data_IF_960774850164
#
_entry.id   IF_960774850164
#
_cell.length_a   1.000
_cell.length_b   1.000
_cell.length_c   1.000
_cell.angle_alpha   90.00
_cell.angle_beta   90.00
_cell.angle_gamma   90.00
#
_symmetry.space_group_name_H-M   'P 1'
#
loop_
_entity.id
_entity.type
_entity.pdbx_description
1 polymer ?
#
# COMPACT_ATOMS: atom_id res chain seq x y z
N UNK A 1 -18.15 31.59 -25.17
CA UNK A 1 -16.95 30.24 -25.64
C UNK A 1 -16.95 29.36 -26.66
N UNK A 2 -16.64 30.66 -27.87
CA UNK A 2 -15.18 31.33 -28.26
C UNK A 2 -14.59 30.28 -29.36
N UNK A 3 -14.97 29.91 -30.72
CA UNK A 3 -13.86 29.39 -31.36
C UNK A 3 -12.57 30.29 -31.54
N UNK A 4 -12.89 31.69 -31.51
CA UNK A 4 -11.56 32.30 -31.03
C UNK A 4 -10.46 32.28 -30.26
N UNK A 5 -10.82 31.34 -28.95
CA UNK A 5 -9.81 31.24 -27.93
C UNK A 5 -8.84 29.90 -28.17
N UNK A 6 -9.61 29.39 -28.89
CA UNK A 6 -8.97 28.19 -29.34
C UNK A 6 -7.88 27.89 -30.27
N UNK A 7 -8.26 28.86 -31.21
CA UNK A 7 -7.11 29.57 -32.65
C UNK A 7 -6.01 30.41 -32.01
N UNK A 8 -6.62 31.02 -30.84
CA UNK A 8 -5.09 31.78 -30.38
C UNK A 8 -4.43 31.23 -29.39
N UNK A 9 -4.78 30.23 -29.05
CA UNK A 9 -4.19 29.40 -27.99
C UNK A 9 -3.14 28.10 -28.87
N UNK A 10 -3.75 27.97 -29.89
CA UNK A 10 -2.98 26.76 -30.38
C UNK A 10 -2.15 27.68 -31.97
N UNK A 11 -2.03 28.90 -31.79
CA UNK A 11 -1.28 29.63 -32.37
C UNK A 11 0.39 29.50 -31.39
N UNK A 12 -0.32 30.44 -30.53
CA UNK A 12 0.93 30.04 -29.27
C UNK A 12 1.73 28.81 -28.33
N UNK A 13 0.64 27.68 -28.79
CA UNK A 13 1.22 26.35 -28.74
C UNK A 13 2.01 26.25 -29.75
N UNK A 14 2.04 26.41 -31.14
CA UNK A 14 2.45 26.19 -32.26
C UNK A 14 4.26 27.33 -32.57
N UNK A 15 3.80 28.47 -32.08
CA UNK A 15 4.75 29.25 -32.09
C UNK A 15 6.56 28.85 -30.40
N UNK A 16 5.64 28.16 -30.04
CA UNK A 16 6.12 27.81 -28.73
C UNK A 16 7.08 26.23 -29.01
N UNK A 17 6.62 25.41 -29.88
CA UNK A 17 6.85 24.56 -30.21
C UNK A 17 8.06 24.94 -31.34
N UNK A 18 8.23 26.39 -31.60
CA UNK A 18 9.61 26.13 -32.28
C UNK A 18 10.42 27.40 -31.94
N UNK A 19 10.12 27.83 -30.34
CA UNK A 19 11.32 28.35 -29.51
C UNK A 19 12.85 28.39 -29.84
N UNK A 20 13.67 29.09 -30.08
CA UNK A 20 14.88 28.86 -29.97
C UNK A 20 14.95 27.93 -28.79
N UNK A 21 14.91 28.47 -27.35
CA UNK A 21 15.30 28.09 -26.32
C UNK A 21 14.55 26.00 -26.45
N UNK A 22 15.47 25.16 -26.12
CA UNK A 22 15.41 23.82 -25.91
C UNK A 22 14.46 23.34 -24.79
N UNK A 23 14.20 24.27 -23.98
CA UNK A 23 13.95 23.94 -22.71
C UNK A 23 12.51 24.18 -22.86
N UNK A 24 12.32 25.67 -23.52
CA UNK A 24 10.17 25.12 -24.01
C UNK A 24 10.28 24.81 -25.03
N UNK A 25 10.52 23.96 -26.12
CA UNK A 25 10.30 22.58 -26.45
C UNK A 25 9.88 21.85 -25.66
N UNK A 26 10.77 21.31 -25.15
CA UNK A 26 11.11 20.23 -23.58
C UNK A 26 9.62 20.17 -22.97
N UNK A 27 9.37 21.45 -22.54
CA UNK A 27 8.31 21.58 -21.80
C UNK A 27 6.80 21.50 -22.68
N UNK A 28 6.63 21.76 -23.30
CA UNK A 28 5.69 21.93 -24.58
C UNK A 28 5.65 20.25 -25.21
N UNK A 29 6.51 19.56 -25.20
CA UNK A 29 6.46 18.06 -25.78
C UNK A 29 6.24 17.47 -24.83
N UNK A 30 6.40 17.50 -23.56
CA UNK A 30 5.92 16.50 -22.47
C UNK A 30 4.09 17.15 -22.25
N UNK A 31 3.90 18.41 -22.28
CA UNK A 31 2.09 18.75 -22.13
C UNK A 31 1.82 17.65 -22.97
N UNK A 32 0.52 16.70 -22.05
CA UNK A 32 -0.73 16.04 -22.30
C UNK A 32 -2.04 16.15 -23.03
N UNK A 33 -1.91 18.19 -22.78
CA UNK A 33 -3.05 18.77 -23.76
C UNK A 33 -2.32 19.37 -25.33
N UNK A 34 -1.21 18.73 -25.84
CA UNK A 34 -1.20 19.20 -26.86
C UNK A 34 -1.66 19.17 -28.00
N UNK A 35 -1.82 19.90 -29.02
CA UNK A 35 -2.85 19.03 -30.06
C UNK A 35 -1.64 18.23 -31.13
N UNK A 36 -2.17 17.79 -31.82
CA UNK A 36 -1.61 16.51 -33.01
C UNK A 36 -0.62 17.54 -33.98
N UNK A 37 -1.65 18.66 -34.64
CA UNK A 37 -0.41 19.71 -35.56
C UNK A 37 0.55 20.26 -34.68
N UNK A 38 0.81 20.40 -32.89
CA UNK A 38 1.61 20.67 -32.31
C UNK A 38 2.84 19.35 -32.07
N UNK A 39 2.30 18.45 -32.21
CA UNK A 39 3.28 16.75 -32.16
C UNK A 39 3.65 16.89 -33.52
N UNK A 40 3.13 16.95 -34.06
CA UNK A 40 3.78 17.00 -35.84
C UNK A 40 4.85 18.06 -35.91
N UNK A 41 4.79 18.84 -35.33
CA UNK A 41 6.35 20.17 -35.28
C UNK A 41 7.45 19.44 -34.73
N UNK A 42 6.84 19.17 -33.59
CA UNK A 42 8.26 18.53 -32.50
C UNK A 42 8.71 17.27 -32.93
N UNK A 43 8.23 16.13 -33.70
CA UNK A 43 8.41 14.92 -33.97
C UNK A 43 9.29 14.94 -35.13
N UNK A 44 9.69 16.16 -35.53
CA UNK A 44 11.23 16.34 -36.60
C UNK A 44 11.80 17.16 -36.02
N UNK A 45 11.98 17.98 -34.49
CA UNK A 45 12.81 18.61 -33.69
C UNK A 45 14.32 18.51 -34.39
N UNK A 46 15.08 19.12 -34.10
CA UNK A 46 16.25 18.55 -33.92
C UNK A 46 17.01 18.12 -33.13
N UNK A 47 16.63 18.60 -31.73
CA UNK A 47 17.02 18.08 -30.63
C UNK A 47 16.45 17.10 -29.80
N UNK A 48 17.12 16.09 -29.98
CA UNK A 48 17.45 14.63 -29.40
C UNK A 48 16.25 14.71 -27.74
N UNK A 49 16.38 15.49 -26.92
CA UNK A 49 15.37 15.73 -26.17
C UNK A 49 14.23 15.82 -26.14
N UNK A 50 13.72 16.93 -27.39
CA UNK A 50 12.73 17.12 -27.51
C UNK A 50 11.88 16.27 -27.94
N UNK A 51 12.43 15.30 -28.86
CA UNK A 51 11.72 14.52 -29.63
C UNK A 51 11.57 13.08 -28.53
N UNK A 52 12.92 12.91 -27.38
CA UNK A 52 12.18 11.93 -26.49
C UNK A 52 11.28 12.22 -25.35
N UNK A 53 10.87 13.68 -25.10
CA UNK A 53 9.77 14.08 -24.20
C UNK A 53 8.76 13.71 -24.81
N UNK A 54 8.56 14.00 -26.64
CA UNK A 54 7.44 14.09 -26.91
C UNK A 54 6.74 12.44 -26.90
N UNK A 55 8.06 11.58 -26.84
CA UNK A 55 7.90 10.32 -27.01
C UNK A 55 7.38 9.60 -25.46
N UNK A 56 8.04 10.70 -24.96
CA UNK A 56 7.07 9.94 -23.20
C UNK A 56 5.74 10.79 -22.45
N UNK A 57 5.49 10.99 -23.81
CA UNK A 57 4.22 12.10 -23.88
C UNK A 57 3.20 11.08 -23.67
N UNK A 58 2.13 11.23 -22.73
CA UNK A 58 1.24 10.14 -22.37
C UNK A 58 -0.05 10.11 -23.28
N UNK A 59 0.24 11.65 -23.95
CA UNK A 59 -1.08 11.67 -25.22
C UNK A 59 -0.23 11.94 -26.74
N UNK A 60 1.04 11.25 -26.64
CA UNK A 60 1.64 11.48 -28.02
C UNK A 60 0.64 10.54 -28.88
N UNK A 61 0.36 10.72 -29.99
CA UNK A 61 -0.97 9.96 -31.71
C UNK A 61 0.47 8.79 -31.11
N UNK A 62 -0.88 7.94 -31.94
CA UNK A 62 -0.18 6.45 -32.21
C UNK A 62 0.93 6.69 -33.72
N UNK A 63 0.44 7.68 -34.33
CA UNK A 63 1.19 7.99 -36.07
C UNK A 63 2.25 8.59 -35.45
N UNK A 64 2.65 9.48 -34.68
CA UNK A 64 3.90 10.30 -34.05
C UNK A 64 4.36 9.28 -33.06
N UNK A 65 4.26 8.42 -32.68
CA UNK A 65 4.98 7.00 -31.89
C UNK A 65 5.84 6.39 -33.07
N UNK A 66 4.67 5.89 -34.44
CA UNK A 66 5.35 5.30 -35.72
C UNK A 66 6.06 6.21 -36.03
N UNK A 67 6.08 7.82 -36.31
CA UNK A 67 7.63 8.36 -36.59
C UNK A 67 8.90 8.22 -36.22
N UNK A 68 8.60 8.52 -34.38
CA UNK A 68 9.63 8.28 -33.53
C UNK A 68 10.33 6.32 -33.22
N UNK A 69 9.47 6.08 -33.81
CA UNK A 69 9.73 4.38 -33.77
C UNK A 69 11.27 4.07 -34.98
N UNK A 70 11.37 5.01 -35.72
CA UNK A 70 12.58 4.84 -37.02
C UNK A 70 13.65 6.03 -36.42
N UNK A 71 13.60 6.81 -35.00
CA UNK A 71 14.51 7.83 -34.47
C UNK A 71 15.70 7.20 -34.79
N UNK A 72 16.75 8.11 -34.80
CA UNK A 72 18.25 7.80 -34.92
C UNK A 72 18.85 7.33 -33.27
N UNK A 73 18.17 7.35 -32.29
CA UNK A 73 18.27 7.96 -31.39
C UNK A 73 17.94 6.67 -30.27
N UNK A 74 18.84 6.05 -30.01
CA UNK A 74 18.38 4.60 -28.99
C UNK A 74 17.52 5.29 -27.82
N UNK A 75 17.80 6.07 -27.16
CA UNK A 75 16.85 6.55 -26.16
C UNK A 75 15.72 7.12 -26.47
N UNK A 76 14.93 7.41 -27.67
CA UNK A 76 13.74 7.62 -28.16
C UNK A 76 13.00 6.41 -28.30
N UNK A 77 13.91 5.57 -29.18
CA UNK A 77 13.05 4.13 -29.78
C UNK A 77 13.02 3.50 -28.20
N UNK A 78 13.62 3.41 -27.10
CA UNK A 78 13.59 2.96 -25.52
C UNK A 78 11.98 3.84 -25.23
N UNK A 79 11.81 5.01 -25.42
CA UNK A 79 10.74 5.75 -25.15
C UNK A 79 9.54 5.51 -26.31
N UNK A 80 9.77 5.11 -27.12
CA UNK A 80 8.86 4.59 -27.69
C UNK A 80 8.20 3.02 -27.89
N UNK A 81 9.24 2.29 -27.14
CA UNK A 81 9.00 1.07 -27.02
C UNK A 81 7.99 0.81 -25.40
N UNK A 82 8.79 1.77 -24.99
CA UNK A 82 7.78 1.55 -23.14
C UNK A 82 6.26 1.79 -23.11
N UNK A 83 5.97 2.68 -24.24
CA UNK A 83 4.68 3.98 -24.19
C UNK A 83 3.60 2.86 -24.42
N UNK A 84 2.60 2.52 -23.48
CA UNK A 84 1.48 2.41 -23.71
C UNK A 84 0.62 2.34 -24.61
N UNK A 85 0.62 3.53 -25.45
CA UNK A 85 -0.01 3.51 -26.90
C UNK A 85 0.83 3.36 -28.02
N UNK A 86 1.88 2.60 -27.83
CA UNK A 86 3.07 2.07 -28.78
C UNK A 86 2.38 1.17 -29.82
N UNK A 87 2.03 0.98 -31.47
CA UNK A 87 1.43 0.38 -32.34
C UNK A 87 1.82 -0.89 -32.67
N UNK A 88 1.22 -1.76 -31.85
CA UNK A 88 1.53 -3.29 -31.90
C UNK A 88 2.86 -3.71 -32.80
N UNK A 89 2.36 -3.48 -34.10
CA UNK A 89 3.39 -3.97 -35.24
C UNK A 89 4.80 -3.19 -34.93
N UNK A 90 5.35 -1.75 -34.46
CA UNK A 90 6.97 -1.51 -34.12
C UNK A 90 6.89 -2.41 -32.80
N UNK A 91 5.96 -2.71 -32.05
CA UNK A 91 6.81 -3.90 -30.91
C UNK A 91 7.41 -5.17 -31.69
N UNK A 92 6.57 -5.42 -32.71
CA UNK A 92 6.87 -6.52 -33.05
C UNK A 92 8.59 -6.51 -33.93
N UNK A 93 8.16 -5.46 -34.91
CA UNK A 93 9.50 -5.27 -35.86
C UNK A 93 10.84 -4.80 -34.89
N UNK A 94 10.24 -4.48 -33.57
CA UNK A 94 11.86 -4.17 -32.78
C UNK A 94 12.18 -5.00 -31.93
N UNK A 95 11.36 -6.18 -31.93
CA UNK A 95 11.88 -7.34 -30.61
C UNK A 95 12.86 -8.37 -31.03
N UNK A 96 13.42 -8.40 -32.21
CA UNK A 96 14.50 -9.06 -32.36
C UNK A 96 15.80 -8.22 -33.07
N UNK A 97 15.66 -6.67 -32.39
CA UNK A 97 16.78 -6.04 -32.05
C UNK A 97 17.86 -6.02 -31.63
N UNK A 98 19.32 -6.40 -31.63
CA UNK A 98 20.53 -6.87 -30.76
C UNK A 98 20.37 -6.24 -29.48
N UNK A 99 19.87 -5.14 -29.51
CA UNK A 99 20.58 -4.14 -28.23
C UNK A 99 19.07 -4.62 -27.13
N UNK A 100 19.53 -5.14 -26.25
CA UNK A 100 18.71 -5.58 -24.81
C UNK A 100 18.33 -4.69 -24.37
N UNK A 101 18.71 -3.08 -24.14
CA UNK A 101 17.74 -2.57 -23.76
C UNK A 101 16.77 -1.74 -24.28
N UNK A 102 16.32 -1.49 -25.47
CA UNK A 102 15.74 -1.76 -26.17
C UNK A 102 14.40 -3.10 -26.34
N UNK A 103 15.31 -4.27 -26.02
CA UNK A 103 13.73 -5.75 -26.11
C UNK A 103 13.67 -5.36 -24.65
N UNK A 104 14.16 -4.92 -23.20
CA UNK A 104 13.99 -4.65 -21.97
C UNK A 104 13.05 -3.62 -21.98
N UNK A 105 13.05 -2.33 -22.92
CA UNK A 105 11.80 -1.85 -22.67
C UNK A 105 10.73 -2.08 -23.78
N UNK A 106 10.79 -3.24 -24.16
CA UNK A 106 9.11 -3.65 -25.03
C UNK A 106 9.06 -4.85 -23.89
N UNK A 107 9.40 -5.84 -23.26
CA UNK A 107 9.14 -6.57 -22.33
C UNK A 107 8.78 -5.18 -21.04
N UNK A 108 9.26 -4.51 -20.43
CA UNK A 108 8.43 -3.69 -19.73
C UNK A 108 6.82 -2.71 -20.27
N UNK A 109 6.57 -2.67 -21.58
CA UNK A 109 5.43 -2.18 -21.90
C UNK A 109 4.48 -2.86 -21.04
N UNK A 110 3.37 -2.26 -20.50
CA UNK A 110 2.23 -2.78 -20.06
C UNK A 110 1.28 -3.28 -21.30
N UNK A 111 1.05 -3.39 -22.42
CA UNK A 111 0.55 -3.77 -23.21
C UNK A 111 1.13 -4.46 -24.45
N UNK A 112 2.35 -4.86 -24.14
CA UNK A 112 3.21 -5.82 -25.15
C UNK A 112 2.09 -7.25 -24.97
N UNK A 113 2.23 -7.67 -26.18
CA UNK A 113 1.59 -8.32 -27.30
C UNK A 113 2.11 -9.96 -26.50
N UNK A 114 1.42 -10.85 -26.31
CA UNK A 114 1.68 -12.31 -25.81
C UNK A 114 3.27 -12.76 -26.69
N UNK A 115 2.59 -12.59 -27.99
CA UNK A 115 3.84 -13.83 -28.75
C UNK A 115 5.12 -12.72 -28.53
N UNK A 116 5.24 -11.77 -28.26
CA UNK A 116 6.30 -11.00 -27.88
C UNK A 116 6.99 -11.03 -26.53
N UNK A 117 6.36 -10.76 -25.77
CA UNK A 117 6.65 -11.96 -24.34
C UNK A 117 7.07 -13.15 -24.45
N UNK A 118 6.44 -14.29 -25.53
CA UNK A 118 6.81 -15.52 -25.86
C UNK A 118 8.28 -15.44 -26.41
N UNK A 119 8.83 -14.51 -27.10
CA UNK A 119 9.74 -14.80 -28.06
C UNK A 119 10.84 -13.77 -26.37
N UNK A 120 10.67 -12.98 -26.01
CA UNK A 120 11.45 -12.25 -25.02
C UNK A 120 11.76 -13.21 -23.82
N UNK A 121 11.06 -14.09 -23.46
CA UNK A 121 11.09 -15.11 -22.60
C UNK A 121 12.67 -16.14 -22.73
N UNK A 122 12.68 -16.01 -24.10
CA UNK A 122 13.85 -16.96 -24.70
C UNK A 122 15.16 -16.37 -24.63
N UNK A 123 15.46 -14.75 -24.23
CA UNK A 123 16.78 -14.02 -24.36
C UNK A 123 17.60 -14.85 -23.73
N UNK A 124 18.71 -13.85 -24.14
CA UNK A 124 19.88 -14.58 -23.57
C UNK A 124 20.50 -13.94 -22.46
N UNK A 125 19.69 -12.71 -22.25
CA UNK A 125 20.03 -11.73 -20.85
C UNK A 125 18.35 -11.87 -20.06
N UNK A 126 19.33 -12.52 -19.02
CA UNK A 126 18.43 -12.68 -17.80
C UNK A 126 17.41 -10.92 -17.12
N UNK A 127 18.37 -10.06 -17.84
CA UNK A 127 17.27 -8.82 -17.30
C UNK A 127 15.81 -8.40 -18.19
N UNK A 128 16.11 -9.17 -19.03
CA UNK A 128 15.37 -9.08 -20.48
C UNK A 128 14.28 -10.14 -19.78
N UNK A 129 14.23 -11.48 -19.14
CA UNK A 129 13.67 -12.25 -19.02
C UNK A 129 12.90 -12.38 -17.69
N UNK A 130 13.76 -11.36 -16.62
CA UNK A 130 13.23 -11.16 -15.83
C UNK A 130 12.18 -10.03 -15.70
N UNK A 131 12.58 -9.34 -16.67
CA UNK A 131 11.23 -8.26 -17.54
C UNK A 131 9.62 -8.85 -17.46
N UNK A 132 10.28 -9.81 -18.48
CA UNK A 132 8.79 -10.74 -18.98
C UNK A 132 8.31 -11.62 -17.84
N UNK A 133 9.24 -11.78 -16.91
CA UNK A 133 8.68 -13.03 -15.23
C UNK A 133 7.66 -11.69 -14.55
N UNK A 134 8.25 -10.51 -14.58
CA UNK A 134 7.51 -9.62 -13.78
C UNK A 134 6.49 -9.42 -14.14
N UNK A 135 6.05 -9.23 -15.59
CA UNK A 135 5.12 -8.81 -16.56
C UNK A 135 3.72 -9.41 -16.12
N UNK A 136 2.47 -8.20 -15.67
CA UNK A 136 1.25 -8.81 -15.69
C UNK A 136 0.51 -10.18 -16.44
N UNK A 137 0.72 -10.04 -18.34
CA UNK A 137 -0.18 -10.72 -19.15
C UNK A 137 1.08 -11.51 -19.46
N UNK A 138 2.08 -11.96 -18.66
CA UNK A 138 3.00 -13.00 -18.98
C UNK A 138 1.96 -14.96 -19.28
N UNK A 139 2.05 -15.25 -20.14
CA UNK A 139 1.16 -16.68 -19.76
C UNK A 139 1.74 -17.39 -18.92
N UNK A 140 0.75 -18.32 -18.30
CA UNK A 140 1.17 -19.17 -17.03
C UNK A 140 2.19 -20.15 -17.32
N UNK A 141 2.21 -21.13 -19.02
CA UNK A 141 3.13 -21.97 -19.79
C UNK A 141 4.61 -20.98 -19.53
N UNK A 142 5.16 -20.07 -19.88
CA UNK A 142 6.08 -19.35 -19.68
C UNK A 142 6.69 -18.49 -18.47
N UNK A 143 5.89 -18.37 -16.94
CA UNK A 143 5.74 -18.06 -15.98
C UNK A 143 6.64 -19.50 -15.04
N UNK A 144 5.74 -20.88 -15.71
CA UNK A 144 6.26 -22.02 -14.65
C UNK A 144 7.86 -22.93 -15.23
N UNK A 145 7.87 -22.17 -16.72
CA UNK A 145 9.72 -22.15 -17.37
C UNK A 145 10.75 -21.52 -16.37
N UNK A 146 10.39 -20.07 -16.12
CA UNK A 146 10.69 -19.37 -15.03
C UNK A 146 11.19 -19.72 -13.33
N UNK A 147 10.21 -20.59 -13.31
CA UNK A 147 10.91 -21.38 -11.95
C UNK A 147 12.28 -22.05 -11.86
N UNK A 148 12.65 -22.48 -12.87
CA UNK A 148 13.77 -23.08 -13.17
C UNK A 148 14.34 -22.34 -13.87
N UNK A 149 15.02 -21.35 -14.10
CA UNK A 149 15.53 -20.33 -14.87
C UNK A 149 17.02 -19.98 -14.07
N UNK A 150 17.94 -20.40 -14.66
CA UNK A 150 19.14 -20.23 -14.20
C UNK A 150 19.89 -19.13 -13.46
N UNK A 151 19.18 -18.08 -14.11
CA UNK A 151 19.23 -16.84 -13.44
C UNK A 151 18.85 -16.65 -11.98
N UNK A 152 18.90 -16.41 -10.81
CA UNK A 152 18.26 -15.97 -9.37
C UNK A 152 17.47 -14.65 -9.97
N UNK A 153 18.31 -13.63 -10.36
CA UNK A 153 17.57 -12.66 -10.87
C UNK A 153 16.07 -12.46 -11.33
N UNK A 154 15.76 -13.58 -12.27
CA UNK A 154 14.75 -14.18 -13.01
C UNK A 154 13.95 -14.73 -11.78
N UNK A 155 14.34 -15.65 -11.22
CA UNK A 155 13.86 -16.27 -9.95
C UNK A 155 12.59 -15.24 -9.14
N UNK A 156 13.74 -14.19 -8.40
CA UNK A 156 13.17 -12.97 -7.86
C UNK A 156 12.46 -12.30 -8.23
N UNK A 157 12.53 -11.85 -9.48
CA UNK A 157 11.59 -11.24 -10.77
C UNK A 157 9.93 -11.86 -10.46
N UNK A 158 10.34 -13.37 -11.01
CA UNK A 158 9.17 -14.17 -10.88
C UNK A 158 8.32 -14.20 -9.60
N UNK A 159 8.64 -14.32 -8.21
CA UNK A 159 8.55 -13.90 -7.03
C UNK A 159 7.91 -12.86 -6.78
N UNK A 160 8.27 -11.78 -7.49
CA UNK A 160 7.57 -10.18 -7.26
C UNK A 160 6.46 -10.04 -7.98
N UNK A 161 6.29 -10.83 -8.77
CA UNK A 161 4.94 -11.06 -9.92
C UNK A 161 3.73 -11.15 -8.83
N UNK A 162 2.71 -10.11 -8.42
CA UNK A 162 1.64 -10.32 -8.16
C UNK A 162 0.47 -11.34 -8.47
N UNK A 163 0.67 -11.63 -9.86
CA UNK A 163 -0.52 -12.45 -10.40
C UNK A 163 -0.08 -14.15 -10.85
N UNK A 164 1.43 -14.36 -9.81
CA UNK A 164 1.69 -15.94 -9.91
C UNK A 164 0.50 -16.59 -9.24
N UNK A 165 0.29 -17.25 -10.37
CA UNK A 165 -0.87 -19.17 -9.62
C UNK A 165 -0.01 -19.47 -8.47
N UNK A 166 -1.15 -19.88 -7.67
CA UNK A 166 -0.70 -20.50 -6.26
C UNK A 166 0.12 -21.75 -6.57
N UNK A 167 -0.34 -22.68 -7.56
CA UNK A 167 0.91 -23.46 -7.74
C UNK A 167 2.09 -23.73 -8.84
N UNK A 168 2.35 -22.04 -8.88
CA UNK A 168 3.52 -22.24 -9.89
C UNK A 168 4.15 -21.23 -8.28
N UNK A 169 3.95 -20.73 -7.23
CA UNK A 169 4.60 -20.41 -6.01
C UNK A 169 4.85 -21.70 -5.50
N UNK A 170 4.29 -22.88 -5.57
CA UNK A 170 4.77 -23.79 -4.96
C UNK A 170 6.02 -23.98 -5.64
N UNK A 171 6.35 -24.30 -6.80
CA UNK A 171 6.66 -24.72 -7.47
C UNK A 171 8.51 -24.14 -7.47
N UNK A 172 7.84 -22.61 -7.60
CA UNK A 172 9.00 -21.76 -7.29
C UNK A 172 9.79 -21.96 -5.55
N UNK A 173 9.06 -22.18 -5.07
CA UNK A 173 9.35 -22.83 -3.87
C UNK A 173 10.17 -24.21 -3.69
N UNK A 174 10.29 -24.79 -4.02
CA UNK A 174 11.11 -26.14 -4.31
C UNK A 174 12.14 -25.51 -5.03
N UNK A 175 12.27 -24.83 -5.90
CA UNK A 175 13.16 -24.65 -6.44
C UNK A 175 14.34 -23.32 -6.02
N UNK A 176 14.01 -22.47 -5.24
CA UNK A 176 14.39 -21.73 -5.01
C UNK A 176 13.97 -20.84 -3.49
N UNK A 177 13.17 -21.63 -2.71
CA UNK A 177 13.13 -21.05 -1.30
C UNK A 177 14.06 -19.62 -0.68
N UNK A 178 14.75 -20.56 -0.62
CA UNK A 178 16.08 -19.23 0.18
C UNK A 178 16.16 -18.19 -0.63
N UNK A 179 15.82 -18.20 -1.47
CA UNK A 179 16.31 -16.88 -1.98
C UNK A 179 14.84 -15.66 -2.85
N UNK A 180 13.84 -16.44 -2.75
CA UNK A 180 12.60 -15.65 -2.89
C UNK A 180 11.69 -16.26 -1.45
N UNK A 181 11.75 -16.85 -0.50
CA UNK A 181 10.87 -16.39 0.62
C UNK A 181 10.16 -14.83 0.94
N UNK A 182 11.11 -14.24 1.09
CA UNK A 182 10.74 -12.73 1.29
C UNK A 182 9.74 -11.81 0.46
N UNK A 183 10.14 -12.74 -1.14
CA UNK A 183 8.97 -11.49 -1.86
C UNK A 183 7.78 -12.71 -1.85
N UNK A 184 7.74 -14.15 -1.74
CA UNK A 184 6.96 -15.15 -1.86
C UNK A 184 5.94 -15.06 -0.58
N UNK A 185 6.28 -15.09 0.54
CA UNK A 185 5.57 -14.42 1.74
C UNK A 185 4.69 -13.23 2.03
N UNK A 186 4.95 -12.45 0.83
CA UNK A 186 4.02 -11.04 0.39
C UNK A 186 2.93 -11.17 -0.63
N UNK A 187 3.17 -12.69 -1.45
CA UNK A 187 2.49 -12.83 -2.08
C UNK A 187 0.88 -13.27 -1.91
N UNK A 188 -0.04 -12.89 -2.26
CA UNK A 188 -1.62 -12.84 -2.27
C UNK A 188 -1.75 -13.98 -1.95
N UNK A 189 -1.37 -14.73 -2.81
CA UNK A 189 -1.91 -16.58 -3.35
C UNK A 189 -0.90 -17.70 -2.73
N UNK A 190 -0.08 -16.54 -1.56
CA UNK A 190 0.99 -17.80 -1.25
C UNK A 190 -0.29 -18.89 -0.23
N UNK A 191 0.08 -20.13 -0.43
CA UNK A 191 -0.79 -20.96 0.38
C UNK A 191 -0.36 -20.74 2.04
N UNK A 192 -1.21 -21.18 3.31
CA UNK A 192 -1.25 -20.49 4.67
C UNK A 192 0.33 -21.92 5.05
N UNK A 193 -0.09 -22.95 4.62
CA UNK A 193 1.02 -23.67 5.00
C UNK A 193 2.83 -23.20 4.56
N UNK A 194 2.78 -22.48 3.78
CA UNK A 194 4.13 -22.12 3.56
C UNK A 194 4.45 -20.37 4.73
N UNK A 195 3.80 -19.80 5.22
CA UNK A 195 3.68 -19.17 5.95
C UNK A 195 4.15 -19.56 7.30
N UNK A 196 3.15 -20.63 8.10
CA UNK A 196 3.06 -21.45 8.78
C UNK A 196 5.05 -21.87 8.78
N UNK A 197 5.41 -22.14 7.74
CA UNK A 197 6.72 -22.85 7.54
C UNK A 197 7.82 -21.74 7.68
N UNK A 198 7.50 -20.67 6.88
CA UNK A 198 8.33 -19.49 6.66
C UNK A 198 8.38 -18.64 8.34
N UNK A 199 7.47 -19.03 9.38
CA UNK A 199 7.55 -18.32 10.63
C UNK A 199 8.91 -18.59 11.61
N UNK A 200 9.37 -19.82 10.75
CA UNK A 200 11.00 -20.50 11.78
C UNK A 200 11.72 -20.03 10.62
N UNK A 201 11.87 -19.60 10.04
CA UNK A 201 12.76 -19.03 8.66
C UNK A 201 14.31 -18.65 9.38
N UNK A 202 15.15 -18.60 9.80
CA UNK A 202 16.31 -17.86 10.25
C UNK A 202 16.60 -16.06 9.67
N UNK A 203 16.45 -15.91 8.42
CA UNK A 203 15.98 -14.71 7.80
C UNK A 203 14.40 -13.91 8.81
N UNK A 204 15.22 -13.04 9.35
CA UNK A 204 14.32 -12.28 10.17
C UNK A 204 13.31 -10.87 9.05
N UNK A 205 13.70 -10.96 7.68
CA UNK A 205 13.06 -10.35 6.77
C UNK A 205 11.43 -11.28 6.15
N UNK A 206 12.03 -12.56 6.07
CA UNK A 206 10.72 -13.50 5.95
C UNK A 206 9.81 -13.69 7.14
N UNK A 207 10.30 -13.79 8.63
CA UNK A 207 9.70 -13.89 9.23
C UNK A 207 8.61 -12.72 9.55
N UNK A 208 9.14 -11.41 9.09
CA UNK A 208 8.45 -10.05 9.22
C UNK A 208 7.31 -9.86 7.89
N UNK A 209 8.22 -10.57 6.86
CA UNK A 209 7.01 -10.61 5.79
C UNK A 209 5.77 -11.16 5.84
N UNK A 210 6.36 -12.26 6.43
CA UNK A 210 5.19 -13.16 6.77
C UNK A 210 4.61 -13.01 8.45
N UNK A 211 4.61 -11.92 9.05
CA UNK A 211 3.57 -11.58 9.79
C UNK A 211 2.95 -10.04 9.71
N UNK A 212 3.28 -9.29 8.65
CA UNK A 212 2.80 -8.75 7.69
C UNK A 212 1.48 -8.96 7.12
N UNK A 213 1.89 -10.48 6.16
CA UNK A 213 0.66 -10.96 5.34
C UNK A 213 -0.72 -10.94 6.03
N UNK A 214 -1.78 -10.48 5.04
CA UNK A 214 -3.37 -10.17 5.72
C UNK A 214 -3.95 -11.81 6.59
N UNK A 215 -3.34 -12.96 5.07
CA UNK A 215 -3.57 -14.41 5.59
C UNK A 215 -3.00 -15.25 6.61
N UNK A 216 -2.26 -14.63 7.04
CA UNK A 216 -1.01 -15.00 8.51
C UNK A 216 -2.44 -15.63 9.48
N UNK A 217 -2.02 -16.56 9.51
CA UNK A 217 -3.22 -17.41 10.90
C UNK A 217 -2.80 -17.14 12.28
N UNK A 218 -3.58 -16.89 13.08
CA UNK A 218 -3.78 -16.13 14.76
C UNK A 218 -2.52 -17.03 15.29
N UNK A 219 -2.16 -18.28 15.17
CA UNK A 219 -1.20 -19.40 15.80
C UNK A 219 -0.14 -19.00 15.64
N UNK A 220 0.28 -18.69 14.08
CA UNK A 220 1.80 -17.84 13.36
C UNK A 220 1.49 -16.54 14.44
N UNK A 221 1.29 -15.88 14.16
CA UNK A 221 1.03 -14.47 14.73
C UNK A 221 1.35 -14.64 16.40
N UNK A 222 0.85 -15.60 17.14
CA UNK A 222 1.00 -15.78 18.63
C UNK A 222 2.67 -15.63 18.49
N UNK A 223 2.90 -16.70 17.85
CA UNK A 223 4.41 -17.39 17.65
C UNK A 223 5.60 -16.20 17.62
N UNK A 224 5.16 -15.40 16.37
CA UNK A 224 6.29 -14.45 16.25
C UNK A 224 6.12 -13.22 17.10
N UNK A 225 4.77 -13.16 17.74
CA UNK A 225 5.16 -12.48 18.90
C UNK A 225 5.69 -11.98 20.19
N UNK A 226 7.03 -13.50 20.13
CA UNK A 226 7.58 -13.65 21.22
C UNK A 226 8.69 -13.98 20.53
N UNK A 227 8.73 -13.52 19.01
CA UNK A 227 10.08 -13.52 18.07
C UNK A 227 11.22 -12.56 18.73
N UNK A 228 12.79 -13.27 19.05
CA UNK A 228 14.01 -11.95 19.36
C UNK A 228 14.09 -10.71 18.32
N UNK A 229 13.27 -10.73 16.97
CA UNK A 229 13.59 -9.49 16.37
C UNK A 229 12.35 -8.48 17.12
N UNK A 230 13.05 -7.47 17.27
CA UNK A 230 12.00 -6.52 17.36
C UNK A 230 10.86 -5.54 16.36
N UNK A 231 11.28 -6.30 15.54
CA UNK A 231 11.06 -5.82 14.08
C UNK A 231 10.14 -6.38 13.41
N UNK A 232 9.90 -7.79 13.56
CA UNK A 232 9.12 -8.89 13.59
C UNK A 232 8.07 -8.77 15.03
N UNK A 233 8.29 -8.09 15.56
CA UNK A 233 7.27 -8.21 16.79
C UNK A 233 6.60 -6.77 16.39
N UNK A 234 7.53 -5.67 16.00
CA UNK A 234 6.47 -4.49 15.66
C UNK A 234 5.40 -5.09 14.43
N UNK A 235 5.72 -5.98 13.66
CA UNK A 235 5.29 -6.36 11.79
C UNK A 235 4.09 -7.03 12.71
N UNK A 236 4.33 -7.78 13.56
CA UNK A 236 3.03 -8.28 14.50
C UNK A 236 1.86 -7.61 14.80
N UNK A 237 2.58 -6.62 15.35
CA UNK A 237 1.07 -5.83 15.92
C UNK A 237 1.07 -4.59 14.54
N UNK A 238 1.21 -4.19 13.58
CA UNK A 238 0.73 -4.38 12.02
C UNK A 238 -0.16 -4.89 11.86
N UNK A 239 -0.41 -6.25 12.43
CA UNK A 239 -1.53 -7.17 11.50
C UNK A 239 -2.46 -6.96 12.37
N UNK A 240 -4.20 -6.99 11.30
CA UNK A 240 -5.21 -6.61 11.83
C UNK A 240 -5.66 -8.05 12.67
N UNK A 241 -4.71 -9.36 12.47
CA UNK A 241 -5.53 -9.85 12.86
C UNK A 241 -4.93 -11.11 13.96
N UNK A 242 -4.23 -9.97 14.82
CA UNK A 242 -3.24 -10.62 16.15
C UNK A 242 -4.76 -10.70 17.23
N UNK A 243 -4.24 -11.40 18.05
CA UNK A 243 -4.61 -11.97 19.47
C UNK A 243 -5.17 -10.91 19.86
N UNK A 244 -5.98 -11.43 21.28
CA UNK A 244 -6.06 -10.00 22.60
C UNK A 244 -4.61 -11.14 23.19
N UNK A 245 -4.65 -12.04 23.38
CA UNK A 245 -3.62 -13.17 24.31
C UNK A 245 -2.39 -12.37 24.12
N UNK A 246 -2.12 -12.50 22.45
CA UNK A 246 -0.80 -12.02 22.10
C UNK A 246 -0.30 -10.42 22.31
N UNK A 247 -1.31 -9.51 22.11
CA UNK A 247 -1.34 -8.25 22.86
C UNK A 247 -1.18 -8.16 23.91
N UNK A 248 -1.55 -8.77 25.25
CA UNK A 248 -0.91 -8.86 26.61
C UNK A 248 -0.05 -9.15 26.93
N UNK A 249 0.42 -10.18 26.01
CA UNK A 249 2.11 -10.79 26.83
C UNK A 249 3.21 -9.84 25.85
N UNK A 250 2.62 -9.28 24.56
CA UNK A 250 3.56 -8.08 24.03
C UNK A 250 3.56 -6.89 24.98
N UNK A 251 2.49 -6.67 25.71
CA UNK A 251 2.06 -5.44 26.94
C UNK A 251 3.01 -5.55 27.82
N UNK A 252 3.53 -6.59 28.40
CA UNK A 252 5.28 -7.31 29.13
C UNK A 252 5.91 -7.15 28.03
N UNK A 253 6.17 -6.35 27.19
CA UNK A 253 7.71 -6.17 26.66
C UNK A 253 8.56 -5.31 27.22
N UNK A 254 9.83 -5.53 27.62
CA UNK A 254 10.68 -4.75 27.87
C UNK A 254 11.39 -3.44 26.97
N UNK A 255 10.67 -3.52 25.59
CA UNK A 255 10.46 -2.67 25.05
C UNK A 255 9.06 -1.57 24.92
N UNK A 256 9.74 -0.25 25.01
CA UNK A 256 8.38 0.80 25.20
C UNK A 256 8.17 0.77 23.68
N UNK A 257 8.55 1.07 22.65
CA UNK A 257 7.87 0.89 21.45
C UNK A 257 6.96 0.11 20.97
N UNK A 258 7.38 -1.25 21.54
CA UNK A 258 6.26 -2.79 21.33
C UNK A 258 5.23 -2.30 22.73
N UNK A 259 5.06 -1.62 23.76
CA UNK A 259 4.08 -1.63 24.70
C UNK A 259 3.02 -0.36 24.02
N UNK A 260 3.65 0.54 23.12
CA UNK A 260 3.24 1.55 22.73
C UNK A 260 2.10 1.56 21.70
N UNK A 261 2.96 0.31 20.75
CA UNK A 261 1.88 -0.35 19.62
C UNK A 261 1.09 -0.90 20.62
N UNK A 262 0.79 -1.34 20.92
CA UNK A 262 -0.36 -2.20 21.63
C UNK A 262 -1.40 -1.59 22.26
N UNK A 263 -0.80 -0.63 23.11
CA UNK A 263 -1.72 0.67 22.60
C UNK A 263 -2.95 1.09 22.31
N UNK A 264 -2.47 1.32 21.04
CA UNK A 264 -2.71 1.71 20.02
C UNK A 264 -3.85 0.80 19.33
N UNK A 265 -3.78 -0.48 19.40
CA UNK A 265 -4.16 -1.44 18.62
C UNK A 265 -5.47 -1.84 18.78
N UNK A 266 -6.29 -2.12 17.91
CA UNK A 266 -8.10 -2.09 17.48
C UNK A 266 -8.76 -3.11 18.22
N UNK A 267 -7.15 -4.40 18.35
CA UNK A 267 -7.86 -5.75 19.00
C UNK A 267 -7.43 -5.58 20.34
N UNK A 268 -6.88 -4.21 21.01
CA UNK A 268 -6.30 -4.23 22.50
C UNK A 268 -7.47 -4.37 23.37
N UNK A 269 -7.25 -5.28 24.38
CA UNK A 269 -8.60 -5.06 25.47
C UNK A 269 -8.41 -3.84 26.34
N UNK A 270 -9.73 -3.48 26.18
CA UNK A 270 -9.62 -2.31 27.16
C UNK A 270 -9.33 -2.35 28.50
N UNK A 271 -9.48 -3.22 29.22
CA UNK A 271 -8.69 -3.38 30.76
C UNK A 271 -7.26 -3.49 30.91
N UNK A 272 -6.73 -3.86 29.55
CA UNK A 272 -5.26 -3.81 29.13
C UNK A 272 -4.59 -2.21 28.92
N UNK A 273 -5.18 -1.79 28.34
CA UNK A 273 -5.00 -0.24 27.78
C UNK A 273 -4.99 0.67 29.06
N UNK A 274 -6.04 0.46 30.02
CA UNK A 274 -6.33 0.97 31.15
C UNK A 274 -4.93 0.96 31.93
N UNK A 275 -4.76 -0.48 32.01
CA UNK A 275 -3.64 -0.87 33.42
C UNK A 275 -2.58 -0.12 32.71
N UNK A 276 -2.09 -0.07 31.00
CA UNK A 276 -0.91 0.39 30.75
C UNK A 276 -0.49 2.25 30.60
N UNK A 277 -2.28 2.98 30.73
CA UNK A 277 -2.50 4.57 30.69
C UNK A 277 -1.52 4.48 32.19
N UNK A 278 -2.50 3.98 33.59
CA UNK A 278 -2.29 4.02 34.68
C UNK A 278 -0.99 3.94 35.32
N UNK A 279 -0.67 2.68 34.80
CA UNK A 279 0.83 1.86 35.67
C UNK A 279 1.89 1.53 34.66
N UNK A 280 2.09 1.92 33.52
CA UNK A 280 3.47 1.54 32.40
C UNK A 280 4.67 2.34 33.33
N UNK A 281 5.65 2.23 33.10
CA UNK A 281 6.66 2.75 33.93
C UNK A 281 7.14 4.05 32.70
N UNK A 282 7.36 3.38 31.61
CA UNK A 282 7.59 4.88 30.45
C UNK A 282 6.06 5.86 30.05
N UNK A 283 6.18 7.26 30.07
CA UNK A 283 5.41 8.12 30.21
C UNK A 283 4.97 8.12 28.87
N UNK A 284 5.85 8.11 27.88
CA UNK A 284 5.47 8.16 26.28
C UNK A 284 4.17 6.97 25.81
N UNK A 285 4.37 5.39 26.88
CA UNK A 285 3.41 5.13 26.86
C UNK A 285 2.00 5.14 27.43
N UNK A 286 2.14 5.72 28.62
CA UNK A 286 0.88 5.97 29.26
C UNK A 286 0.16 6.91 28.49
N UNK A 287 0.75 7.84 27.76
CA UNK A 287 0.18 8.75 26.99
C UNK A 287 0.02 8.01 25.75
N UNK A 288 0.25 6.62 25.07
CA UNK A 288 0.04 6.36 23.75
C UNK A 288 -1.07 5.65 24.54
N UNK A 289 -1.33 4.85 25.55
CA UNK A 289 -2.45 4.49 26.17
C UNK A 289 -3.88 5.18 26.00
N UNK A 290 -3.43 6.22 26.39
CA UNK A 290 -4.80 7.24 26.47
C UNK A 290 -5.18 7.82 25.21
N UNK A 291 -4.59 7.73 24.33
CA UNK A 291 -4.61 8.29 22.91
C UNK A 291 -5.64 7.07 22.61
N UNK A 292 -4.64 5.76 22.82
CA UNK A 292 -5.88 4.45 22.34
C UNK A 292 -6.91 4.22 22.79
N UNK A 293 -6.73 4.75 24.09
CA UNK A 293 -8.66 4.76 24.32
C UNK A 293 -9.74 5.37 24.05
N UNK A 294 -9.25 6.58 23.59
CA UNK A 294 -9.63 7.55 22.28
C UNK A 294 -10.41 6.91 21.57
N UNK A 295 -9.70 6.04 20.80
CA UNK A 295 -10.33 5.62 19.49
C UNK A 295 -10.86 4.42 19.63
N UNK A 296 -11.36 4.02 21.28
CA UNK A 296 -12.09 2.83 21.55
C UNK A 296 -13.95 3.19 20.90
N UNK A 297 -14.77 2.23 20.53
CA UNK A 297 -15.80 2.70 20.22
C UNK A 297 -16.61 2.59 21.29
N UNK A 298 -17.72 3.41 21.58
CA UNK A 298 -18.99 3.55 22.60
C UNK A 298 -19.81 2.44 23.37
N UNK A 299 -19.66 1.27 22.37
CA UNK A 299 -19.96 0.00 22.63
C UNK A 299 -19.46 -0.42 23.72
N UNK A 300 -18.29 -0.87 23.36
CA UNK A 300 -16.91 -1.49 24.42
C UNK A 300 -17.28 -0.61 25.94
N UNK A 301 -17.31 1.00 26.03
CA UNK A 301 -17.60 1.68 27.48
C UNK A 301 -18.71 1.42 27.56
N UNK A 302 -19.82 1.33 26.88
CA UNK A 302 -21.14 1.01 27.67
C UNK A 302 -21.52 -0.58 28.40
N UNK A 303 -20.54 -1.53 27.63
CA UNK A 303 -20.19 -2.45 28.44
C UNK A 303 -19.31 -2.72 29.89
N UNK A 304 -18.52 -1.69 29.53
CA UNK A 304 -17.28 -1.58 30.09
C UNK A 304 -17.86 -0.92 32.01
N UNK A 305 -18.45 -0.03 31.59
CA UNK A 305 -18.89 0.99 32.40
C UNK A 305 -20.50 -0.16 33.66
N UNK A 306 -20.97 -0.82 32.80
CA UNK A 306 -21.91 -1.38 33.14
C UNK A 306 -21.65 -2.79 34.14
N UNK A 307 -20.63 -2.94 33.81
CA UNK A 307 -20.05 -4.18 34.32
C UNK A 307 -18.84 -3.82 35.68
N UNK A 308 -18.81 -2.42 36.02
CA UNK A 308 -18.11 -1.69 36.83
C UNK A 308 -16.74 -1.16 36.45
N UNK A 309 -15.78 -1.68 35.93
CA UNK A 309 -14.69 -1.80 34.74
C UNK A 309 -13.80 -0.73 34.90
N UNK A 310 -14.68 0.50 34.47
CA UNK A 310 -14.14 1.57 34.10
C UNK A 310 -15.56 2.73 34.92
N UNK A 311 -15.23 3.77 35.16
CA UNK A 311 -15.43 4.79 36.02
C UNK A 311 -14.69 6.12 35.87
N UNK A 312 -15.26 7.32 35.56
CA UNK A 312 -14.88 8.27 35.76
C UNK A 312 -13.99 8.57 37.20
N UNK A 313 -14.53 8.37 38.37
CA UNK A 313 -14.53 8.32 39.67
C UNK A 313 -13.29 7.05 40.38
N UNK A 314 -12.95 6.34 39.51
CA UNK A 314 -12.26 5.26 39.82
C UNK A 314 -10.63 5.83 39.86
N UNK A 315 -9.72 5.28 40.76
CA UNK A 315 -7.96 5.62 41.17
C UNK A 315 -7.30 5.87 40.03
N UNK A 316 -6.93 6.60 38.93
CA UNK A 316 -6.07 6.55 37.64
C UNK A 316 -4.75 7.12 37.88
N UNK A 317 -3.75 6.49 37.12
CA UNK A 317 -2.18 7.05 37.18
C UNK A 317 -1.73 7.29 38.49
N UNK A 318 -0.27 7.34 38.19
CA UNK A 318 0.46 7.21 39.45
C UNK A 318 0.23 8.19 40.13
N UNK A 319 -0.12 9.06 40.71
CA UNK A 319 -0.93 10.25 41.65
C UNK A 319 -1.86 10.02 42.21
N UNK A 320 -2.55 8.75 41.91
CA UNK A 320 -4.39 8.51 42.79
C UNK A 320 -5.07 9.52 42.21
N UNK A 321 -4.96 10.22 41.33
CA UNK A 321 -6.11 11.45 40.83
C UNK A 321 -7.57 10.37 40.57
N UNK A 322 -8.30 10.68 40.19
CA UNK A 322 -9.75 9.95 39.38
C UNK A 322 -9.40 9.89 38.28
N UNK A 323 -9.89 9.09 37.00
CA UNK A 323 -9.98 8.92 35.96
C UNK A 323 -10.18 10.13 35.22
N UNK A 324 -11.46 11.11 35.99
CA UNK A 324 -11.97 11.81 35.46
C UNK A 324 -10.96 13.59 35.73
N UNK A 325 -10.70 13.43 37.07
CA UNK A 325 -9.50 14.83 36.50
C UNK A 325 -8.34 14.69 36.11
N UNK A 326 -7.52 13.17 35.62
CA UNK A 326 -6.63 13.25 34.92
C UNK A 326 -7.24 13.42 33.37
N UNK A 327 -8.08 13.04 32.91
CA UNK A 327 -8.42 13.46 31.55
C UNK A 327 -9.19 14.71 31.53
N UNK A 328 -9.50 15.82 32.36
CA UNK A 328 -9.58 17.00 32.38
C UNK A 328 -8.44 17.92 32.62
N UNK A 329 -7.15 17.72 33.06
CA UNK A 329 -5.92 17.59 33.19
C UNK A 329 -5.41 17.40 32.55
N UNK A 330 -5.54 16.44 31.69
CA UNK A 330 -4.79 16.31 29.64
C UNK A 330 -5.44 16.99 28.95
N UNK A 331 -6.47 17.63 29.34
CA UNK A 331 -7.38 18.92 28.30
C UNK A 331 -8.44 17.61 27.28
N UNK A 332 -8.20 16.64 27.72
CA UNK A 332 -9.13 15.41 26.88
C UNK A 332 -11.02 15.59 27.63
N UNK A 333 -11.37 17.34 27.55
CA UNK A 333 -12.84 17.28 27.42
C UNK A 333 -13.73 16.58 26.89
N UNK A 334 -13.55 16.52 25.45
CA UNK A 334 -14.37 15.62 24.30
C UNK A 334 -14.36 14.21 25.63
N UNK A 335 -13.61 13.68 25.49
CA UNK A 335 -13.43 12.07 26.10
C UNK A 335 -13.79 12.00 27.46
N UNK A 336 -13.90 12.59 28.09
CA UNK A 336 -14.23 12.87 29.49
C UNK A 336 -16.13 13.02 29.35
N UNK A 337 -16.50 14.30 28.83
CA UNK A 337 -17.72 14.24 28.45
C UNK A 337 -18.48 13.19 27.87
N UNK A 338 -17.95 12.37 27.04
CA UNK A 338 -18.43 11.09 26.49
C UNK A 338 -18.63 9.89 27.39
N UNK A 339 -17.77 9.83 28.13
CA UNK A 339 -17.60 8.97 29.31
C UNK A 339 -18.69 9.25 30.29
N UNK A 340 -18.85 10.55 30.94
CA UNK A 340 -19.71 11.04 31.22
C UNK A 340 -21.19 10.61 30.95
N UNK A 341 -21.20 11.05 29.87
CA UNK A 341 -22.79 10.92 29.07
C UNK A 341 -23.60 9.58 29.45
N UNK A 342 -22.29 8.23 28.59
CA UNK A 342 -22.58 7.06 28.80
C UNK A 342 -22.87 6.58 30.44
N UNK A 343 -22.11 7.06 31.18
CA UNK A 343 -22.40 6.89 33.06
C UNK A 343 -24.16 7.75 33.10
N UNK A 344 -23.84 8.14 33.24
CA UNK A 344 -25.50 8.95 33.45
C UNK A 344 -26.61 8.21 32.07
N UNK A 345 -26.51 7.71 31.25
CA UNK A 345 -27.19 6.93 30.46
C UNK A 345 -28.23 5.56 31.17
N UNK A 346 -26.87 5.04 31.67
CA UNK A 346 -26.76 3.84 32.74
C UNK A 346 -27.67 3.74 33.99
N UNK A 347 -26.82 4.71 34.55
CA UNK A 347 -27.16 5.11 35.74
C UNK A 347 -28.89 5.66 35.39
N UNK A 348 -29.37 6.45 34.50
CA UNK A 348 -30.75 6.70 34.52
C UNK A 348 -31.45 5.61 34.05
N UNK A 349 -31.12 4.22 32.66
CA UNK A 349 -31.79 3.15 32.92
C UNK A 349 -32.12 2.59 34.09
N UNK A 350 -30.72 2.14 35.03
CA UNK A 350 -31.15 1.34 36.18
C UNK A 350 -32.04 1.84 36.92
N UNK A 351 -32.46 3.35 37.22
CA UNK A 351 -33.27 3.76 38.23
C UNK A 351 -34.42 3.84 37.90
N UNK A 352 -34.93 3.34 36.69
CA UNK A 352 -35.91 3.17 36.19
C UNK A 352 -37.21 4.62 36.17
N UNK A 353 -36.77 5.78 35.62
CA UNK A 353 -38.01 6.61 35.59
C UNK A 353 -38.59 6.62 34.32
N UNK A 354 -39.70 6.11 34.26
CA UNK A 354 -40.96 6.60 33.69
C UNK A 354 -40.73 7.68 33.03
N UNK A 355 -41.11 7.99 31.92
CA UNK A 355 -41.41 9.36 30.85
C UNK A 355 -42.51 9.94 31.42
N UNK A 356 -43.08 11.15 32.11
CA UNK A 356 -44.24 11.72 32.42
C UNK A 356 -45.19 11.52 31.44
N UNK A 357 -45.82 11.08 30.86
CA UNK A 357 -46.75 11.31 29.92
C UNK A 357 -47.25 12.51 29.77
N UNK A 358 -47.32 13.53 28.55
CA UNK A 358 -47.38 14.40 28.42
C UNK A 358 -48.62 14.41 28.12
N UNK A 359 -49.53 15.25 29.27
CA UNK A 359 -51.16 15.19 29.71
C UNK A 359 -51.02 16.95 28.78
N UNK A 360 -51.82 16.05 27.45
CA UNK A 360 -52.60 17.05 26.86
C UNK A 360 -53.40 18.12 27.45
N UNK A 361 -52.79 19.06 27.15
CA UNK A 361 -53.71 20.18 28.18
C UNK A 361 -54.67 20.46 27.01
N UNK A 362 -56.40 20.00 27.87
CA UNK A 362 -57.58 20.86 27.21
C UNK A 362 -57.54 21.87 27.33
N UNK A 363 -57.54 23.03 26.40
CA UNK A 363 -58.85 24.15 26.16
C UNK A 363 -58.63 24.68 25.01
N UNK A 364 -60.08 24.64 24.33
CA UNK A 364 -60.34 25.01 23.82
C UNK A 364 -61.84 24.96 23.33
N UNK A 365 -63.26 25.35 23.58
CA UNK A 365 -64.56 25.13 23.46
C UNK A 365 -65.16 26.78 24.33
N UNK A 366 -65.52 27.43 22.59
CA UNK A 366 -66.01 28.63 22.43
C UNK A 366 -65.76 29.89 23.00
#
# INVERSE_FOLDING_TARGET
>A
MNLMDHDEDLEHLLAAAQDPDVLVRNTIAGDSTIPLCVQQVLVTDTDMSVRLHLARNPSADSSILESLATDDSDEVLYAVAAHCDAPKHILYDMADSEDFRLRNAIASNVNCPVDVLCLLAKDAIPIVRGRVALHKSTPRAILGHFCEDTSLAVRQSLARNHSLPSELIDQLVLFAEQDCAVYLSQHPNVAIEHLVRWADEPDCLVRQAVSQHPSTPVEVLDQLGDDHDVFVQNSVLDNPNVSEDTLSRMAESDFSGIRSKVCGHRNAPLNLVLDMASNDPDEDVRQAACIGMMQIGDDVYRGAIADEVISLSMPFGPGRQTLGDHLLDAGHTDFYQRLQSIELELRVAASGAALPSVQKKNSFRM
#
